data_IF_546504345673
#
_entry.id   IF_546504345673
#
_cell.length_a   1.000
_cell.length_b   1.000
_cell.length_c   1.000
_cell.angle_alpha   90.00
_cell.angle_beta   90.00
_cell.angle_gamma   90.00
#
_symmetry.space_group_name_H-M   'P 1'
#
loop_
_entity.id
_entity.type
_entity.pdbx_description
1 polymer ?
#
# COMPACT_ATOMS: atom_id res chain seq x y z
N UNK A 1 57.50 -32.50 20.32
CA UNK A 1 57.11 -31.50 19.67
C UNK A 1 56.03 -32.13 19.18
N UNK A 2 54.90 -30.94 18.89
CA UNK A 2 53.66 -31.09 18.81
C UNK A 2 53.08 -30.41 17.59
N UNK A 3 52.89 -31.69 16.42
CA UNK A 3 52.60 -30.89 15.03
C UNK A 3 51.45 -30.13 15.43
N UNK A 4 51.17 -28.77 15.51
CA UNK A 4 49.94 -28.22 15.29
C UNK A 4 49.36 -27.86 13.80
N UNK A 5 48.59 -29.04 13.80
CA UNK A 5 47.43 -28.88 12.30
C UNK A 5 46.83 -27.06 12.21
N UNK A 6 47.63 -26.46 11.10
CA UNK A 6 47.17 -25.24 10.90
C UNK A 6 46.05 -25.87 9.76
N UNK A 7 44.36 -25.19 10.25
CA UNK A 7 43.38 -25.10 9.59
C UNK A 7 43.41 -24.28 8.73
N UNK A 8 43.34 -25.10 7.36
CA UNK A 8 42.58 -24.02 6.23
C UNK A 8 41.63 -23.43 6.31
N UNK A 9 42.22 -21.62 6.47
CA UNK A 9 41.31 -20.89 6.59
C UNK A 9 40.32 -21.13 5.15
N UNK A 10 39.34 -21.29 5.15
CA UNK A 10 38.22 -21.19 3.76
C UNK A 10 38.56 -19.65 3.44
N UNK A 11 38.72 -19.09 2.36
CA UNK A 11 39.04 -17.67 2.11
C UNK A 11 37.24 -17.40 2.16
N UNK A 12 37.06 -16.45 3.23
CA UNK A 12 35.91 -16.36 2.94
C UNK A 12 36.05 -15.02 2.07
N UNK A 13 35.04 -14.89 1.23
CA UNK A 13 35.04 -13.86 0.01
C UNK A 13 34.83 -12.29 0.31
N UNK A 14 35.75 -11.46 0.47
CA UNK A 14 35.58 -10.41 1.30
C UNK A 14 34.94 -9.23 0.08
N UNK A 15 34.19 -9.26 -0.14
CA UNK A 15 32.83 -8.49 -0.64
C UNK A 15 31.73 -8.87 -0.88
N UNK A 16 30.33 -8.65 -0.02
CA UNK A 16 29.10 -8.92 -0.26
C UNK A 16 28.78 -7.79 -1.43
N UNK A 17 28.39 -8.16 -2.42
CA UNK A 17 27.91 -7.19 -4.04
C UNK A 17 28.10 -6.42 -4.04
N UNK A 18 29.32 -6.03 -3.47
CA UNK A 18 30.00 -4.58 -4.13
C UNK A 18 30.94 -4.61 -5.27
N UNK A 19 30.63 -4.40 -6.24
CA UNK A 19 31.13 -3.92 -7.58
C UNK A 19 30.58 -3.34 -8.40
N UNK A 20 29.97 -2.09 -8.55
CA UNK A 20 29.91 -1.35 -10.04
C UNK A 20 29.09 -1.24 -11.10
N UNK A 21 28.50 -1.57 -11.36
CA UNK A 21 27.44 -1.11 -12.46
C UNK A 21 26.41 -0.13 -12.17
N UNK A 22 26.04 1.35 -12.29
CA UNK A 22 24.65 1.88 -11.72
C UNK A 22 24.33 1.77 -12.35
N UNK A 23 22.87 1.65 -11.77
CA UNK A 23 21.34 1.52 -12.29
C UNK A 23 21.23 3.14 -13.03
N UNK A 24 20.41 3.02 -14.10
CA UNK A 24 19.80 4.34 -14.71
C UNK A 24 19.37 5.54 -13.82
N UNK A 25 18.76 4.79 -12.71
CA UNK A 25 18.29 6.06 -11.63
C UNK A 25 19.53 6.48 -10.64
N UNK A 26 20.51 6.23 -10.61
CA UNK A 26 21.67 7.03 -10.12
C UNK A 26 22.18 7.84 -11.12
N UNK A 27 22.04 7.84 -12.47
CA UNK A 27 22.37 8.63 -13.64
C UNK A 27 21.77 9.72 -13.76
N UNK A 28 20.68 9.66 -13.70
CA UNK A 28 19.14 10.61 -13.94
C UNK A 28 19.60 11.85 -13.81
N UNK A 29 20.87 12.38 -12.89
CA UNK A 29 20.87 14.13 -13.47
C UNK A 29 21.58 14.17 -14.99
N UNK A 30 22.13 12.80 -15.71
CA UNK A 30 22.57 13.55 -16.98
C UNK A 30 21.14 13.33 -18.17
N UNK A 31 20.91 14.41 -19.01
CA UNK A 31 19.86 14.47 -19.35
C UNK A 31 20.09 13.24 -20.48
N UNK A 32 21.10 12.96 -21.46
CA UNK A 32 21.23 12.44 -22.44
C UNK A 32 20.86 10.96 -22.82
N UNK A 33 20.70 10.29 -21.02
CA UNK A 33 20.43 9.11 -21.19
C UNK A 33 19.17 8.89 -20.74
N UNK A 34 18.14 9.43 -20.05
CA UNK A 34 17.43 9.10 -19.27
C UNK A 34 15.87 9.55 -19.89
N UNK A 35 16.41 10.79 -20.69
CA UNK A 35 15.77 11.81 -21.61
C UNK A 35 15.36 10.75 -23.38
N UNK A 36 16.32 9.95 -23.54
CA UNK A 36 16.01 9.65 -24.63
C UNK A 36 15.39 8.11 -24.89
N UNK A 37 15.60 7.19 -23.79
CA UNK A 37 15.06 6.76 -23.43
C UNK A 37 13.66 6.98 -23.40
N UNK A 38 12.96 7.21 -22.34
CA UNK A 38 11.88 7.54 -22.23
C UNK A 38 11.29 7.83 -23.52
N UNK A 39 11.86 8.83 -24.24
CA UNK A 39 10.98 9.18 -25.46
C UNK A 39 11.67 7.93 -26.36
N UNK A 40 11.99 6.77 -26.59
CA UNK A 40 12.04 5.93 -27.62
C UNK A 40 11.22 4.84 -27.16
N UNK A 41 11.07 4.16 -25.65
CA UNK A 41 10.18 3.23 -25.29
C UNK A 41 9.09 3.49 -24.36
N UNK A 42 8.73 4.76 -24.00
CA UNK A 42 7.16 5.36 -23.78
C UNK A 42 6.61 4.88 -22.69
N UNK A 43 7.40 4.47 -21.30
CA UNK A 43 6.53 3.84 -20.39
C UNK A 43 5.98 4.74 -19.56
N UNK A 44 6.49 6.15 -19.51
CA UNK A 44 5.44 7.02 -19.02
C UNK A 44 5.99 6.78 -17.43
N UNK A 45 5.70 7.65 -16.49
CA UNK A 45 6.20 7.34 -15.00
C UNK A 45 4.54 6.39 -14.71
N UNK A 46 5.18 5.12 -13.72
CA UNK A 46 4.53 4.58 -13.11
C UNK A 46 5.04 4.29 -11.32
N UNK A 47 4.08 3.64 -10.61
CA UNK A 47 4.42 4.11 -9.51
C UNK A 47 5.25 3.77 -8.34
N UNK A 48 6.38 2.75 -9.16
CA UNK A 48 7.61 2.67 -8.76
C UNK A 48 8.68 4.18 -8.94
N UNK A 49 7.93 4.86 -9.86
CA UNK A 49 8.75 6.33 -10.44
C UNK A 49 8.22 7.44 -9.33
N UNK A 50 6.96 7.01 -8.97
CA UNK A 50 5.89 8.24 -8.30
C UNK A 50 6.90 7.77 -6.62
N UNK A 51 7.03 6.47 -6.12
CA UNK A 51 7.12 6.40 -5.20
C UNK A 51 9.05 6.58 -4.63
N UNK A 52 9.91 6.05 -5.93
CA UNK A 52 11.31 6.60 -6.03
C UNK A 52 11.42 8.47 -5.74
N UNK A 53 10.38 8.65 -6.56
CA UNK A 53 10.92 10.42 -6.57
C UNK A 53 9.85 11.17 -5.39
N UNK A 54 8.80 10.58 -4.76
CA UNK A 54 8.87 10.96 -3.55
C UNK A 54 9.24 10.96 -2.13
N UNK A 55 10.59 9.90 -2.89
CA UNK A 55 11.58 9.61 -1.53
C UNK A 55 11.32 8.23 -0.43
N UNK A 56 9.88 7.81 -0.93
CA UNK A 56 8.95 7.10 0.25
C UNK A 56 9.95 5.85 0.12
N UNK A 57 11.16 5.55 0.20
CA UNK A 57 11.93 4.67 0.63
C UNK A 57 12.68 4.45 1.66
N UNK A 58 12.11 2.80 2.36
CA UNK A 58 13.12 2.18 3.40
C UNK A 58 13.25 1.49 3.53
N UNK A 59 14.74 0.53 4.15
CA UNK A 59 15.22 -0.28 4.25
C UNK A 59 14.86 -1.47 5.33
N UNK A 60 14.62 -2.85 4.61
CA UNK A 60 13.55 -3.79 5.36
C UNK A 60 14.83 -5.22 5.65
N UNK A 61 14.68 -5.66 6.94
CA UNK A 61 15.06 -6.72 7.37
C UNK A 61 14.31 -7.97 7.20
N UNK A 62 14.92 -8.87 6.32
CA UNK A 62 14.34 -10.30 6.08
C UNK A 62 12.90 -9.71 4.35
N UNK A 63 12.80 -11.68 4.53
CA UNK A 63 11.56 -11.33 3.01
C UNK A 63 10.48 -11.12 4.05
N UNK A 64 9.78 -11.33 5.25
CA UNK A 64 8.87 -11.15 5.34
C UNK A 64 9.04 -9.89 6.77
N UNK A 65 8.23 -8.81 6.89
CA UNK A 65 8.02 -7.57 7.42
C UNK A 65 6.63 -7.93 8.23
N UNK A 66 6.56 -8.02 9.41
CA UNK A 66 5.44 -7.31 9.95
C UNK A 66 5.26 -6.50 10.25
N UNK A 67 4.22 -5.00 9.94
CA UNK A 67 3.92 -3.57 10.18
C UNK A 67 2.76 -3.25 11.43
N UNK A 68 3.12 -3.00 12.37
CA UNK A 68 2.10 -3.44 13.27
C UNK A 68 1.73 -1.65 13.19
N UNK A 69 0.50 -1.45 12.92
CA UNK A 69 -0.30 0.07 13.25
C UNK A 69 -1.23 0.20 14.03
N UNK A 70 -1.16 1.40 14.45
CA UNK A 70 -2.29 1.77 15.22
C UNK A 70 -3.41 2.79 15.09
N UNK A 71 -4.29 1.80 15.04
CA UNK A 71 -6.12 2.18 15.17
C UNK A 71 -6.09 3.47 15.38
N UNK A 72 -7.73 3.74 15.00
CA UNK A 72 -8.37 4.87 15.55
C UNK A 72 -8.12 4.49 17.29
N UNK A 73 -8.00 5.58 18.07
CA UNK A 73 -8.30 5.82 19.65
C UNK A 73 -9.71 5.32 19.99
N UNK A 74 -10.92 6.08 18.71
CA UNK A 74 -12.48 5.60 19.22
C UNK A 74 -12.37 4.85 18.19
N UNK A 75 -13.06 3.49 18.83
CA UNK A 75 -13.40 2.54 17.92
C UNK A 75 -14.92 2.60 18.21
N UNK A 76 -16.42 2.34 17.05
CA UNK A 76 -17.26 1.37 17.84
C UNK A 76 -16.74 -0.31 17.90
N UNK A 77 -18.06 -1.27 17.95
CA UNK A 77 -17.68 -2.03 18.65
C UNK A 77 -18.41 -3.32 17.62
N UNK A 78 -18.46 -4.37 17.12
CA UNK A 78 -19.21 -5.15 16.05
C UNK A 78 -20.56 -5.94 17.03
N UNK A 79 -21.73 -6.53 17.30
CA UNK A 79 -22.22 -7.35 17.99
C UNK A 79 -22.16 -8.50 16.71
N UNK A 80 -21.89 -9.57 17.73
CA UNK A 80 -21.91 -10.95 17.44
C UNK A 80 -22.93 -11.68 17.44
N UNK A 81 -24.07 -11.17 18.70
CA UNK A 81 -25.23 -11.56 18.53
C UNK A 81 -26.06 -10.82 18.63
N UNK A 82 -27.65 -11.04 17.97
CA UNK A 82 -28.68 -9.72 18.40
C UNK A 82 -29.40 -9.39 19.74
N UNK A 83 -29.45 -8.42 20.19
CA UNK A 83 -29.46 -7.59 21.04
C UNK A 83 -31.33 -7.70 21.12
N UNK A 84 -32.01 -8.87 22.07
CA UNK A 84 -33.39 -8.80 21.64
C UNK A 84 -34.19 -7.89 22.68
N UNK A 85 -35.39 -7.81 22.00
CA UNK A 85 -36.13 -6.81 22.66
C UNK A 85 -36.09 -6.86 24.37
N UNK A 86 -36.33 -5.76 25.15
CA UNK A 86 -36.32 -5.17 26.51
C UNK A 86 -37.05 -4.04 26.90
N UNK A 87 -37.54 -4.51 28.00
CA UNK A 87 -38.89 -3.72 28.12
C UNK A 87 -38.14 -2.35 29.29
N UNK A 88 -39.06 -1.26 29.32
CA UNK A 88 -38.77 0.08 29.82
C UNK A 88 -37.66 -0.01 30.99
N UNK A 89 -36.22 0.34 31.35
CA UNK A 89 -35.64 0.16 32.29
C UNK A 89 -34.66 -1.08 32.34
N UNK A 90 -34.77 -2.35 31.90
CA UNK A 90 -34.18 -3.83 31.76
C UNK A 90 -33.19 -3.38 31.11
N UNK A 91 -32.19 -4.09 32.22
CA UNK A 91 -30.72 -4.41 31.53
C UNK A 91 -30.89 -5.15 29.83
N UNK A 92 -29.78 -5.13 29.25
CA UNK A 92 -29.80 -5.79 27.68
C UNK A 92 -28.77 -6.59 28.04
N UNK A 93 -28.63 -8.24 27.28
CA UNK A 93 -27.40 -8.48 27.11
C UNK A 93 -27.06 -8.75 25.92
N UNK A 94 -25.50 -8.84 25.87
CA UNK A 94 -25.08 -8.74 23.90
C UNK A 94 -23.39 -9.49 24.29
N UNK A 95 -23.25 -10.08 23.18
CA UNK A 95 -21.67 -10.59 22.56
C UNK A 95 -21.02 -9.74 21.85
N UNK A 96 -19.87 -9.02 21.51
CA UNK A 96 -19.13 -8.58 20.06
C UNK A 96 -18.32 -9.73 19.72
N UNK A 97 -17.79 -9.29 18.39
CA UNK A 97 -17.63 -10.09 17.47
C UNK A 97 -16.03 -10.93 18.14
N UNK A 98 -16.01 -12.33 17.94
CA UNK A 98 -14.43 -12.43 18.06
C UNK A 98 -13.40 -11.73 17.55
N UNK A 99 -13.41 -10.70 16.33
CA UNK A 99 -12.04 -10.05 15.78
C UNK A 99 -12.05 -8.81 16.84
N UNK A 100 -13.16 -8.67 18.11
CA UNK A 100 -12.81 -7.19 18.54
C UNK A 100 -12.19 -7.49 20.08
N UNK A 101 -11.75 -9.13 20.29
CA UNK A 101 -10.67 -9.23 21.12
C UNK A 101 -9.46 -9.48 20.74
N UNK A 102 -8.30 -9.07 21.51
CA UNK A 102 -6.78 -9.40 21.64
C UNK A 102 -6.76 -10.41 21.98
N UNK A 103 -5.34 -10.98 21.69
CA UNK A 103 -4.40 -12.31 21.83
C UNK A 103 -5.19 -12.91 23.52
N UNK A 104 -5.24 -11.75 24.72
CA UNK A 104 -5.08 -11.97 25.62
C UNK A 104 -6.54 -11.64 26.05
N UNK A 105 -7.34 -11.88 25.57
CA UNK A 105 -8.92 -11.61 25.45
C UNK A 105 -9.51 -10.34 26.01
N UNK A 106 -8.40 -9.66 25.24
CA UNK A 106 -9.08 -7.85 26.04
C UNK A 106 -9.60 -7.17 24.77
N UNK A 107 -10.42 -6.55 25.04
CA UNK A 107 -11.28 -5.80 24.24
C UNK A 107 -11.01 -4.15 24.92
N UNK A 108 -12.16 -3.75 23.83
CA UNK A 108 -12.08 -1.89 24.10
C UNK A 108 -13.10 -1.94 25.00
N UNK A 109 -14.18 -2.19 25.07
CA UNK A 109 -15.13 -2.45 25.52
C UNK A 109 -14.78 -3.00 27.24
N UNK A 110 -14.76 -1.89 28.21
CA UNK A 110 -14.68 -2.00 29.24
C UNK A 110 -16.19 -1.84 30.51
N UNK A 111 -15.70 -2.51 31.73
CA UNK A 111 -17.25 -2.35 32.29
C UNK A 111 -16.85 -1.06 32.95
N UNK A 112 -18.49 -0.54 33.16
CA UNK A 112 -18.50 1.31 33.51
C UNK A 112 -18.23 2.11 32.14
N UNK A 113 -17.93 1.35 30.98
CA UNK A 113 -17.99 2.29 30.07
C UNK A 113 -19.56 2.15 29.04
N UNK A 114 -19.95 3.18 27.86
CA UNK A 114 -21.02 3.07 28.07
C UNK A 114 -21.24 2.83 26.57
N UNK A 115 -22.65 2.80 25.92
CA UNK A 115 -22.90 2.51 24.23
C UNK A 115 -24.23 2.92 23.92
N UNK A 116 -24.28 3.28 22.51
CA UNK A 116 -25.15 4.07 22.23
C UNK A 116 -25.46 2.73 21.51
N UNK A 117 -27.12 2.90 21.44
CA UNK A 117 -28.33 2.27 20.79
C UNK A 117 -28.57 3.06 19.58
N UNK A 118 -28.84 2.80 18.50
CA UNK A 118 -29.45 4.01 17.57
C UNK A 118 -31.34 3.90 17.86
N UNK A 119 -31.28 4.97 17.55
CA UNK A 119 -33.13 5.47 18.03
C UNK A 119 -34.05 4.63 16.77
N UNK A 120 -33.88 3.90 15.80
CA UNK A 120 -34.39 2.64 14.88
C UNK A 120 -34.60 1.97 16.18
N UNK A 121 -34.40 1.39 17.01
CA UNK A 121 -34.55 0.43 17.78
C UNK A 121 -35.20 0.36 19.11
N UNK A 122 -35.28 1.99 19.22
CA UNK A 122 -35.89 2.54 20.13
C UNK A 122 -37.34 2.74 19.77
N UNK A 123 -38.04 2.45 21.41
CA UNK A 123 -39.59 2.77 20.94
C UNK A 123 -39.29 4.36 21.18
N UNK A 124 -40.69 4.80 21.10
CA UNK A 124 -40.91 6.37 20.89
C UNK A 124 -40.74 7.57 21.94
N UNK A 125 -40.40 6.68 22.90
CA UNK A 125 -39.33 7.67 24.37
C UNK A 125 -38.30 8.13 24.30
N UNK A 126 -37.66 7.91 22.96
CA UNK A 126 -35.90 7.93 23.01
C UNK A 126 -36.00 9.37 21.73
N UNK A 127 -35.80 10.65 22.14
CA UNK A 127 -35.68 11.74 21.12
C UNK A 127 -34.05 11.39 20.23
N UNK A 128 -33.50 10.27 19.73
CA UNK A 128 -32.04 9.94 19.77
C UNK A 128 -31.32 8.51 20.31
N UNK A 129 -30.01 8.45 19.62
CA UNK A 129 -29.61 7.17 20.23
C UNK A 129 -29.78 7.04 22.29
N UNK A 130 -30.23 6.07 22.31
CA UNK A 130 -30.19 5.77 23.73
C UNK A 130 -29.08 4.94 24.63
N UNK A 131 -28.74 5.72 25.64
CA UNK A 131 -26.87 5.53 26.33
C UNK A 131 -27.76 4.44 27.30
N UNK A 132 -26.81 3.29 27.47
CA UNK A 132 -27.12 2.26 28.16
C UNK A 132 -25.12 1.96 28.56
N UNK A 133 -25.14 1.91 30.03
CA UNK A 133 -24.00 1.53 31.63
C UNK A 133 -23.39 -0.25 31.03
N UNK A 134 -22.36 -0.26 30.94
CA UNK A 134 -22.11 -1.87 31.06
C UNK A 134 -21.77 -1.71 32.28
N UNK A 135 -22.29 -2.83 33.12
CA UNK A 135 -22.96 -2.68 34.68
C UNK A 135 -21.87 -3.92 35.01
N UNK A 136 -21.86 -5.05 34.02
CA UNK A 136 -21.07 -6.36 34.68
C UNK A 136 -20.28 -7.08 33.01
N UNK A 137 -19.33 -7.77 33.36
CA UNK A 137 -19.27 -9.18 31.96
C UNK A 137 -18.91 -10.33 32.47
N UNK A 138 -19.22 -11.38 31.94
CA UNK A 138 -19.67 -12.79 32.46
C UNK A 138 -18.93 -13.47 31.51
N UNK A 139 -18.44 -14.84 31.43
CA UNK A 139 -18.29 -15.67 30.11
C UNK A 139 -16.61 -16.27 30.06
N UNK A 140 -16.33 -17.10 29.58
CA UNK A 140 -14.96 -17.44 29.50
C UNK A 140 -14.24 -16.65 27.30
N UNK A 141 -13.04 -16.93 27.62
CA UNK A 141 -12.40 -16.67 26.44
C UNK A 141 -13.26 -16.85 25.69
N UNK A 142 -12.90 -15.79 24.45
CA UNK A 142 -13.88 -15.08 22.87
C UNK A 142 -15.13 -15.47 23.41
N UNK A 143 -15.91 -15.49 24.58
CA UNK A 143 -17.14 -15.50 24.69
C UNK A 143 -18.10 -15.12 25.53
N UNK A 144 -17.48 -13.57 25.81
CA UNK A 144 -17.44 -12.46 26.89
C UNK A 144 -19.29 -12.06 26.95
N UNK A 145 -20.20 -12.84 27.85
CA UNK A 145 -21.62 -11.76 27.39
C UNK A 145 -21.39 -10.51 28.45
N UNK A 146 -21.93 -9.73 27.69
CA UNK A 146 -21.77 -8.08 28.53
C UNK A 146 -23.16 -7.64 28.92
N UNK A 147 -23.48 -7.30 29.86
CA UNK A 147 -24.30 -6.42 30.38
C UNK A 147 -24.44 -5.38 30.75
N UNK A 148 -25.68 -4.29 30.03
CA UNK A 148 -25.77 -2.87 30.28
C UNK A 148 -27.00 -2.64 30.65
N UNK A 149 -27.13 -1.29 31.33
CA UNK A 149 -28.41 -0.77 32.01
C UNK A 149 -28.94 0.22 31.32
N UNK A 150 -29.91 0.51 31.01
CA UNK A 150 -30.00 1.83 30.24
C UNK A 150 -29.97 3.19 31.54
N UNK A 151 -29.49 4.43 30.89
CA UNK A 151 -29.42 5.33 31.65
C UNK A 151 -30.91 6.10 32.28
N UNK A 152 -31.69 5.98 31.32
CA UNK A 152 -33.80 5.80 31.70
C UNK A 152 -33.88 4.99 32.06
N UNK A 153 -34.96 4.94 33.16
CA UNK A 153 -36.25 4.28 33.42
C UNK A 153 -37.31 3.97 32.30
N UNK A 154 -37.17 4.54 31.21
CA UNK A 154 -38.20 4.79 30.01
C UNK A 154 -37.50 4.40 28.86
N UNK A 155 -36.33 4.34 28.91
CA UNK A 155 -35.69 3.30 27.86
C UNK A 155 -36.34 1.52 27.09
N UNK A 156 -36.88 1.59 25.79
CA UNK A 156 -37.65 0.49 25.95
C UNK A 156 -36.83 -0.28 24.88
N UNK A 157 -36.50 -1.31 24.47
CA UNK A 157 -35.91 -1.77 23.32
C UNK A 157 -37.33 -2.50 22.37
N UNK A 158 -37.67 -1.60 21.07
CA UNK A 158 -38.82 -2.30 20.65
C UNK A 158 -38.42 -3.51 19.85
N UNK A 159 -37.42 -2.55 18.88
CA UNK A 159 -37.22 -4.22 18.17
C UNK A 159 -35.77 -4.80 18.55
N UNK A 160 -35.59 -6.40 17.71
CA UNK A 160 -33.88 -6.28 18.08
C UNK A 160 -32.71 -5.91 17.53
N UNK A 161 -31.67 -5.60 18.22
CA UNK A 161 -30.87 -5.04 17.51
C UNK A 161 -29.95 -6.08 16.49
N UNK A 162 -29.95 -6.42 15.04
CA UNK A 162 -29.57 -7.42 14.56
C UNK A 162 -27.82 -7.41 14.51
N UNK A 163 -27.25 -8.84 14.35
CA UNK A 163 -25.86 -8.97 14.53
C UNK A 163 -25.00 -8.16 13.87
N UNK A 164 -23.99 -7.92 13.58
CA UNK A 164 -23.11 -7.21 13.35
C UNK A 164 -23.38 -6.09 12.89
N UNK A 165 -24.68 -5.13 14.11
CA UNK A 165 -24.79 -3.80 14.10
C UNK A 165 -23.22 -3.41 14.82
N UNK A 166 -23.02 -2.07 14.78
CA UNK A 166 -21.33 -1.18 15.00
C UNK A 166 -22.25 -0.24 15.95
N UNK A 167 -21.86 -0.21 16.87
CA UNK A 167 -22.57 0.29 18.18
C UNK A 167 -21.30 0.97 18.93
N UNK A 168 -21.38 2.22 18.82
CA UNK A 168 -20.85 3.60 19.65
C UNK A 168 -20.70 3.21 21.26
N UNK A 169 -19.30 3.41 21.45
CA UNK A 169 -18.75 3.68 23.04
C UNK A 169 -18.46 4.66 23.03
N UNK A 170 -18.51 5.06 25.06
CA UNK A 170 -18.40 6.30 24.97
C UNK A 170 -17.83 6.01 26.29
N UNK A 171 -17.06 6.83 27.68
CA UNK A 171 -17.21 6.72 28.79
C UNK A 171 -18.28 6.55 29.45
N UNK A 172 -18.72 5.79 30.54
CA UNK A 172 -19.71 6.05 31.51
C UNK A 172 -19.34 7.17 32.57
N UNK A 173 -20.41 7.64 33.35
CA UNK A 173 -21.12 7.86 34.26
C UNK A 173 -20.36 7.68 35.48
N UNK A 174 -19.51 8.30 36.39
CA UNK A 174 -19.12 7.88 37.84
C UNK A 174 -20.08 8.86 38.92
N UNK A 175 -20.10 8.04 39.83
CA UNK A 175 -20.35 8.27 41.11
C UNK A 175 -19.74 9.25 41.75
N UNK A 176 -19.79 10.07 42.76
CA UNK A 176 -18.77 10.57 43.85
C UNK A 176 -18.26 9.51 44.85
N UNK A 177 -16.81 9.31 44.66
CA UNK A 177 -16.08 8.46 45.54
C UNK A 177 -16.76 6.93 45.06
N UNK A 178 -16.54 6.41 43.68
CA UNK A 178 -16.99 5.88 42.84
C UNK A 178 -15.77 5.12 42.37
N UNK A 179 -15.07 3.97 42.22
CA UNK A 179 -13.76 3.13 41.76
C UNK A 179 -14.00 3.19 39.78
N UNK A 180 -12.66 3.84 39.86
CA UNK A 180 -12.48 4.09 38.50
C UNK A 180 -12.63 2.75 37.29
N UNK A 181 -12.83 3.01 36.32
CA UNK A 181 -13.00 2.07 34.85
C UNK A 181 -11.79 1.52 35.02
N UNK A 182 -11.52 0.56 34.25
CA UNK A 182 -10.54 -0.92 34.28
C UNK A 182 -9.49 -0.17 33.21
N UNK A 183 -8.82 -0.54 32.63
CA UNK A 183 -8.33 -0.08 31.76
C UNK A 183 -8.34 -0.48 30.30
N UNK A 184 -8.52 0.02 29.44
CA UNK A 184 -8.70 0.00 27.63
C UNK A 184 -7.88 -1.39 27.24
N UNK A 185 -8.15 -2.36 26.82
CA UNK A 185 -6.73 -2.42 25.49
C UNK A 185 -7.54 -2.22 24.48
N UNK A 186 -6.23 -1.93 23.54
CA UNK A 186 -6.34 -1.96 22.21
C UNK A 186 -5.02 -2.99 21.32
N UNK A 187 -5.20 -3.78 20.58
CA UNK A 187 -4.50 -4.39 20.17
C UNK A 187 -3.90 -3.64 18.87
N UNK A 188 -2.75 -4.05 18.84
CA UNK A 188 -2.44 -3.73 17.54
C UNK A 188 -2.81 -4.62 16.03
N UNK A 189 -3.15 -3.65 15.02
CA UNK A 189 -3.51 -3.99 14.14
C UNK A 189 -2.10 -4.90 12.84
N UNK A 190 -1.65 -5.84 13.15
CA UNK A 190 -0.58 -6.21 12.36
C UNK A 190 -0.73 -7.02 11.17
N UNK A 191 -0.23 -6.34 9.85
CA UNK A 191 -0.22 -6.81 8.63
C UNK A 191 1.22 -7.24 8.11
N UNK A 192 1.23 -8.36 7.77
CA UNK A 192 2.59 -9.08 7.07
C UNK A 192 2.71 -8.31 5.41
N UNK A 193 3.71 -8.18 5.51
CA UNK A 193 4.84 -7.48 3.91
C UNK A 193 5.46 -8.75 3.18
N UNK A 194 5.59 -8.83 2.10
CA UNK A 194 6.65 -10.19 1.67
C UNK A 194 7.33 -9.42 0.80
N UNK A 195 9.10 -9.75 0.51
CA UNK A 195 9.23 -9.41 -0.53
C UNK A 195 9.12 -9.95 -2.00
N UNK A 196 9.38 -9.45 -2.93
CA UNK A 196 9.55 -9.97 -3.90
C UNK A 196 10.92 -9.87 -4.63
N UNK A 197 11.24 -10.79 -5.54
CA UNK A 197 12.84 -10.89 -6.44
C UNK A 197 12.63 -10.49 -7.51
N UNK A 198 12.93 -9.61 -8.50
CA UNK A 198 13.15 -8.86 -9.81
C UNK A 198 13.98 -9.49 -10.58
N UNK A 199 14.53 -10.28 -11.72
CA UNK A 199 15.64 -10.08 -12.34
C UNK A 199 15.89 -10.32 -13.79
N UNK A 200 16.38 -9.50 -14.45
CA UNK A 200 16.86 -9.79 -15.86
C UNK A 200 18.73 -9.63 -16.20
N UNK A 201 18.39 -10.84 -17.18
CA UNK A 201 19.93 -10.81 -17.73
C UNK A 201 20.17 -10.01 -19.14
N UNK A 202 21.07 -9.64 -19.31
CA UNK A 202 21.40 -9.12 -20.59
C UNK A 202 22.90 -10.01 -21.21
N UNK A 203 22.68 -9.88 -22.60
CA UNK A 203 23.81 -10.44 -23.15
C UNK A 203 24.92 -9.23 -24.02
N UNK A 204 26.07 -9.43 -24.01
CA UNK A 204 27.02 -8.56 -24.87
C UNK A 204 27.57 -9.30 -25.93
N UNK A 205 27.64 -9.21 -27.66
CA UNK A 205 28.59 -9.96 -28.03
C UNK A 205 29.64 -9.10 -28.34
N UNK A 206 30.79 -9.64 -28.54
CA UNK A 206 32.05 -9.13 -28.74
C UNK A 206 31.85 -8.15 -30.41
N UNK A 207 32.74 -7.33 -30.59
CA UNK A 207 32.96 -5.98 -31.08
C UNK A 207 31.44 -4.92 -31.29
N UNK A 208 30.57 -5.82 -30.18
CA UNK A 208 29.55 -4.76 -29.90
C UNK A 208 30.31 -3.90 -28.62
N UNK A 209 31.12 -4.40 -27.81
CA UNK A 209 32.31 -3.23 -26.54
C UNK A 209 32.77 -2.44 -27.82
N UNK A 210 33.37 -2.82 -28.88
CA UNK A 210 33.98 -1.33 -30.01
C UNK A 210 33.19 -0.76 -30.82
N UNK A 211 31.75 -0.67 -30.50
CA UNK A 211 30.86 -0.26 -30.60
C UNK A 211 30.52 1.05 -30.39
N UNK A 212 31.38 2.20 -29.86
CA UNK A 212 31.24 3.31 -28.83
C UNK A 212 29.82 3.86 -29.40
N UNK A 213 28.86 3.50 -28.36
CA UNK A 213 27.76 4.53 -28.03
C UNK A 213 27.76 5.12 -27.15
N UNK A 214 28.03 4.87 -25.87
CA UNK A 214 28.00 6.05 -24.30
C UNK A 214 28.97 5.65 -23.39
N UNK A 215 30.08 6.37 -23.26
CA UNK A 215 30.97 6.64 -22.14
C UNK A 215 30.61 7.04 -20.85
N UNK A 216 30.43 6.71 -19.94
CA UNK A 216 30.12 7.42 -18.70
C UNK A 216 31.36 6.97 -17.64
N UNK A 217 31.76 8.06 -16.59
CA UNK A 217 32.59 7.93 -15.71
C UNK A 217 31.51 7.24 -14.45
N UNK A 218 32.04 5.96 -14.41
CA UNK A 218 31.62 5.35 -12.95
C UNK A 218 31.78 6.12 -11.90
N UNK A 219 30.91 6.09 -10.37
CA UNK A 219 31.57 6.71 -8.98
C UNK A 219 33.00 6.86 -8.63
N UNK A 220 33.62 5.66 -8.96
CA UNK A 220 35.16 5.45 -8.84
C UNK A 220 36.37 5.97 -9.97
N UNK A 221 35.87 6.56 -10.99
CA UNK A 221 36.37 7.56 -12.04
C UNK A 221 37.10 6.25 -13.17
N UNK A 222 36.55 4.72 -12.62
CA UNK A 222 36.42 3.53 -13.78
C UNK A 222 35.38 4.20 -15.17
N UNK A 223 36.17 3.99 -16.51
CA UNK A 223 35.00 4.01 -17.29
C UNK A 223 34.14 2.64 -17.49
N UNK A 224 32.71 2.68 -17.20
CA UNK A 224 32.02 2.23 -17.50
C UNK A 224 31.27 1.86 -18.64
N UNK A 225 30.90 0.91 -19.31
CA UNK A 225 30.56 0.96 -20.88
C UNK A 225 28.78 0.34 -20.52
N UNK A 226 28.28 1.56 -20.62
CA UNK A 226 26.61 1.30 -21.06
C UNK A 226 26.04 0.67 -22.47
N UNK A 227 26.27 -0.18 -22.65
CA UNK A 227 25.64 -1.11 -23.45
C UNK A 227 24.12 -0.77 -23.77
N UNK A 228 23.42 -0.60 -25.37
CA UNK A 228 21.97 -0.90 -25.17
C UNK A 228 21.30 -1.90 -24.37
N UNK A 229 22.04 -3.04 -24.77
CA UNK A 229 21.17 -4.11 -24.02
C UNK A 229 21.33 -3.92 -21.98
N UNK A 230 22.70 -3.48 -21.80
CA UNK A 230 22.74 -3.65 -20.12
C UNK A 230 21.56 -2.53 -20.00
N UNK A 231 21.01 -1.23 -20.80
CA UNK A 231 20.49 0.05 -20.72
C UNK A 231 19.00 -0.82 -20.54
N UNK A 232 18.36 -1.56 -21.67
CA UNK A 232 17.37 -2.32 -22.27
C UNK A 232 16.79 -2.80 -20.87
N UNK A 233 17.93 -3.68 -20.26
CA UNK A 233 17.84 -4.56 -19.21
C UNK A 233 17.07 -3.84 -18.18
N UNK A 234 17.86 -2.98 -17.77
CA UNK A 234 17.45 -1.78 -16.32
C UNK A 234 15.93 -1.16 -16.52
N UNK A 235 15.53 -1.28 -18.09
CA UNK A 235 14.12 -0.34 -18.14
C UNK A 235 13.01 -1.24 -17.95
N UNK A 236 13.50 -3.19 -18.67
CA UNK A 236 12.71 -3.37 -18.89
C UNK A 236 12.41 -4.19 -16.99
N UNK A 237 13.87 -4.51 -15.90
CA UNK A 237 13.21 -4.72 -14.89
C UNK A 237 12.51 -3.54 -14.24
N UNK A 238 12.80 -2.40 -14.14
CA UNK A 238 11.61 -1.22 -13.77
C UNK A 238 10.46 -1.44 -13.96
N UNK A 239 9.87 -2.08 -15.34
CA UNK A 239 8.61 -2.33 -15.77
C UNK A 239 7.91 -3.52 -15.37
N UNK A 240 8.95 -4.36 -15.01
CA UNK A 240 8.46 -5.84 -13.97
C UNK A 240 8.59 -5.08 -12.65
N UNK A 241 9.37 -4.49 -12.04
CA UNK A 241 9.01 -3.42 -10.83
C UNK A 241 7.81 -3.36 -10.59
N UNK A 242 7.19 -2.16 -11.32
CA UNK A 242 6.19 -1.22 -11.87
C UNK A 242 4.74 -2.09 -11.75
N UNK A 243 5.28 -3.39 -12.37
CA UNK A 243 4.25 -4.43 -12.88
C UNK A 243 3.59 -5.13 -11.23
N UNK A 244 4.79 -5.37 -10.88
CA UNK A 244 4.47 -6.16 -9.44
C UNK A 244 4.04 -5.25 -8.01
N UNK A 245 4.86 -3.63 -8.22
CA UNK A 245 4.19 -3.06 -7.86
C UNK A 245 2.47 -2.68 -7.37
N UNK A 246 1.92 -2.84 -8.66
CA UNK A 246 0.67 -2.75 -9.36
C UNK A 246 -0.13 -3.81 -8.95
N UNK A 247 0.43 -4.87 -9.41
CA UNK A 247 -0.76 -6.00 -9.30
C UNK A 247 -0.36 -7.42 -8.97
N UNK A 248 0.87 -6.99 -8.67
CA UNK A 248 1.89 -8.72 -7.69
C UNK A 248 0.99 -9.42 -7.12
N UNK A 249 0.99 -10.36 -6.99
CA UNK A 249 0.59 -11.39 -6.37
C UNK A 249 1.55 -12.14 -4.86
N UNK A 250 1.18 -12.14 -3.94
CA UNK A 250 1.68 -13.39 -3.02
C UNK A 250 1.71 -14.71 -3.49
N UNK A 251 2.49 -15.49 -3.82
CA UNK A 251 2.70 -16.83 -4.43
C UNK A 251 2.56 -17.75 -3.12
N UNK A 252 0.72 -18.47 -2.67
CA UNK A 252 0.52 -19.48 -1.76
C UNK A 252 0.75 -20.82 -2.32
N UNK A 253 0.59 -20.87 -3.67
CA UNK A 253 1.20 -22.39 -4.61
C UNK A 253 2.32 -22.90 -4.59
N UNK A 254 2.36 -23.86 -3.40
CA UNK A 254 3.95 -24.95 -2.95
C UNK A 254 4.17 -25.21 -4.55
N UNK A 255 3.50 -25.60 -5.38
CA UNK A 255 4.28 -26.09 -6.37
C UNK A 255 4.79 -24.91 -7.26
N UNK A 256 4.79 -23.83 -7.17
CA UNK A 256 5.60 -22.77 -7.74
C UNK A 256 6.68 -22.75 -7.01
N UNK A 257 8.28 -23.55 -7.64
CA UNK A 257 9.17 -23.50 -6.90
C UNK A 257 10.49 -22.92 -8.46
N UNK A 258 11.28 -22.60 -8.25
CA UNK A 258 12.61 -22.92 -8.86
C UNK A 258 13.94 -23.59 -8.76
N UNK A 259 14.48 -24.36 -9.10
CA UNK A 259 15.72 -25.16 -8.81
C UNK A 259 16.77 -24.23 -8.41
N UNK A 260 17.54 -23.81 -7.73
CA UNK A 260 18.73 -23.62 -7.29
C UNK A 260 20.05 -23.92 -8.15
N UNK A 261 20.98 -23.28 -7.68
CA UNK A 261 21.97 -23.81 -8.34
C UNK A 261 22.30 -25.68 -7.93
N UNK A 262 22.45 -25.81 -6.68
CA UNK A 262 22.38 -27.03 -6.35
C UNK A 262 21.36 -28.15 -6.74
N UNK A 263 20.57 -28.01 -7.76
CA UNK A 263 19.52 -28.30 -8.12
C UNK A 263 17.80 -28.54 -6.72
N UNK A 264 18.23 -27.86 -5.70
CA UNK A 264 17.10 -27.53 -5.11
C UNK A 264 15.91 -27.12 -5.37
N UNK A 265 14.41 -27.87 -4.99
CA UNK A 265 13.50 -26.31 -5.27
C UNK A 265 13.01 -25.28 -4.27
N UNK A 266 13.62 -24.18 -4.79
CA UNK A 266 12.99 -23.19 -3.58
C UNK A 266 11.64 -22.74 -3.90
N UNK A 267 10.94 -21.88 -3.38
CA UNK A 267 9.54 -21.06 -2.88
C UNK A 267 10.31 -19.36 -3.74
N UNK A 268 8.96 -19.09 -4.83
CA UNK A 268 9.21 -18.19 -5.40
C UNK A 268 8.38 -16.97 -4.02
N UNK A 269 9.06 -16.05 -4.09
CA UNK A 269 8.32 -14.69 -3.94
C UNK A 269 7.94 -13.66 -4.11
N UNK A 270 6.78 -13.11 -3.85
CA UNK A 270 5.83 -12.41 -4.10
C UNK A 270 5.60 -11.17 -3.55
N UNK A 271 5.12 -10.02 -3.79
CA UNK A 271 4.53 -9.23 -3.26
C UNK A 271 3.34 -8.68 -3.30
N UNK A 272 2.36 -8.21 -2.52
CA UNK A 272 1.17 -8.01 -2.73
C UNK A 272 0.74 -6.56 -3.82
N UNK A 273 0.48 -6.79 -4.70
CA UNK A 273 0.23 -5.73 -5.19
C UNK A 273 -0.52 -4.50 -4.65
N UNK A 274 -0.29 -3.39 -4.88
CA UNK A 274 -1.37 -1.53 -4.62
C UNK A 274 -2.92 -2.08 -4.81
N UNK A 275 -3.04 -2.34 -6.19
CA UNK A 275 -4.67 -2.82 -6.76
C UNK A 275 -4.97 -3.56 -5.83
N UNK A 276 -4.63 -4.80 -5.26
CA UNK A 276 -5.07 -5.68 -4.64
C UNK A 276 -5.32 -5.33 -3.40
N UNK A 277 -4.56 -4.70 -2.86
CA UNK A 277 -4.81 -4.41 -1.56
C UNK A 277 -6.14 -3.29 -1.12
N UNK A 278 -6.44 -2.76 -2.24
CA UNK A 278 -7.40 -2.01 -2.59
C UNK A 278 -8.61 -3.14 -2.65
N UNK A 279 -8.47 -3.63 -3.25
CA UNK A 279 -9.67 -4.94 -3.61
C UNK A 279 -9.70 -5.94 -2.38
N UNK A 280 -9.19 -6.15 -1.12
CA UNK A 280 -8.90 -6.42 -0.03
C UNK A 280 -9.58 -6.09 0.88
N UNK A 281 -8.94 -4.54 1.28
CA UNK A 281 -9.17 -3.22 2.31
C UNK A 281 -9.40 -2.74 2.35
N UNK A 282 -9.88 -2.00 0.54
CA UNK A 282 -9.78 -0.70 0.57
C UNK A 282 -11.17 -0.24 0.47
N UNK A 283 -11.57 1.10 0.08
CA UNK A 283 -13.06 1.26 -0.25
C UNK A 283 -13.17 1.60 -0.99
N UNK A 284 -14.54 1.27 -1.74
CA UNK A 284 -14.87 0.85 -2.90
C UNK A 284 -16.27 2.69 -3.57
N UNK A 285 -15.61 3.13 -4.74
CA UNK A 285 -16.17 3.53 -5.42
C UNK A 285 -16.76 3.53 -7.05
N UNK A 286 -17.83 3.34 -7.14
CA UNK A 286 -18.58 2.70 -8.30
C UNK A 286 -19.07 3.89 -9.04
N UNK A 287 -19.47 4.14 -10.34
CA UNK A 287 -19.76 5.08 -11.47
C UNK A 287 -20.44 4.57 -12.52
N UNK A 288 -21.43 5.22 -12.72
CA UNK A 288 -22.46 3.74 -13.87
C UNK A 288 -21.81 4.41 -15.65
N UNK A 289 -21.84 5.77 -15.77
CA UNK A 289 -21.48 5.96 -16.83
C UNK A 289 -20.30 7.15 -17.49
N UNK A 290 -20.16 8.42 -16.95
CA UNK A 290 -19.49 9.87 -16.78
C UNK A 290 -19.49 9.61 -15.55
N UNK A 291 -18.21 9.95 -14.94
CA UNK A 291 -17.74 10.78 -13.67
C UNK A 291 -18.40 11.87 -13.52
N UNK A 292 -18.87 12.36 -12.67
CA UNK A 292 -19.67 13.58 -11.88
C UNK A 292 -18.80 14.59 -10.83
N UNK A 293 -19.17 15.62 -10.96
CA UNK A 293 -18.56 16.10 -9.78
C UNK A 293 -18.78 16.08 -8.72
N UNK A 294 -20.55 15.11 -8.68
CA UNK A 294 -21.31 15.06 -7.78
C UNK A 294 -20.66 13.43 -7.02
N UNK A 295 -19.76 12.75 -7.73
CA UNK A 295 -19.20 11.91 -7.23
C UNK A 295 -18.29 11.91 -6.12
N UNK A 296 -17.57 13.29 -6.40
CA UNK A 296 -16.44 13.54 -5.27
C UNK A 296 -17.09 14.08 -3.99
N UNK A 297 -18.35 14.11 -3.76
CA UNK A 297 -18.69 14.32 -2.85
C UNK A 297 -18.96 13.29 -1.63
N UNK A 298 -18.91 11.97 -2.02
CA UNK A 298 -19.03 10.91 -1.56
C UNK A 298 -17.97 10.34 -0.79
N UNK A 299 -16.42 10.97 -1.96
CA UNK A 299 -14.94 10.53 -1.21
C UNK A 299 -14.82 11.32 0.23
N UNK A 300 -15.61 12.37 0.44
CA UNK A 300 -15.41 12.66 1.93
C UNK A 300 -15.83 12.09 2.95
N UNK A 301 -17.31 11.37 3.17
CA UNK A 301 -18.07 10.54 4.13
C UNK A 301 -17.39 8.99 3.65
N UNK A 302 -16.88 8.31 2.57
CA UNK A 302 -15.85 6.85 3.12
C UNK A 302 -14.70 7.59 3.96
N UNK A 303 -14.10 8.43 3.23
CA UNK A 303 -12.48 9.17 4.36
C UNK A 303 -13.40 9.45 5.65
N UNK A 304 -14.21 10.08 6.07
CA UNK A 304 -14.39 10.18 7.27
C UNK A 304 -15.29 9.00 8.31
N UNK A 305 -15.90 7.89 7.43
CA UNK A 305 -16.50 6.81 7.94
C UNK A 305 -14.70 5.89 8.52
N UNK A 306 -13.49 6.22 7.91
CA UNK A 306 -12.41 5.90 8.08
C UNK A 306 -11.59 6.29 9.11
N UNK A 307 -12.37 7.10 9.71
CA UNK A 307 -11.66 8.19 10.48
C UNK A 307 -10.39 9.27 10.16
N UNK A 308 -10.52 9.40 8.76
CA UNK A 308 -9.39 10.01 7.90
C UNK A 308 -10.24 12.09 7.96
N UNK A 309 -9.19 12.73 8.69
CA UNK A 309 -9.62 14.30 9.19
C UNK A 309 -8.82 14.78 7.76
N UNK A 310 -8.04 14.40 7.09
CA UNK A 310 -6.92 15.00 6.34
C UNK A 310 -8.18 15.51 5.15
N UNK A 311 -7.70 16.83 4.23
CA UNK A 311 -8.41 17.17 3.71
C UNK A 311 -7.54 17.51 2.12
N UNK A 312 -6.51 16.70 1.75
CA UNK A 312 -5.87 16.89 0.91
C UNK A 312 -5.62 15.38 0.26
N UNK A 313 -6.30 14.81 -0.64
CA UNK A 313 -5.99 13.64 -1.48
C UNK A 313 -5.45 13.58 -2.86
N UNK A 314 -4.47 12.05 -3.09
CA UNK A 314 -3.69 12.11 -4.30
C UNK A 314 -5.17 11.07 -5.25
N UNK A 315 -5.23 11.42 -6.48
CA UNK A 315 -6.23 10.94 -7.30
C UNK A 315 -5.40 10.09 -8.45
N UNK A 316 -5.18 9.16 -8.58
CA UNK A 316 -4.18 8.46 -9.90
C UNK A 316 -5.30 7.88 -10.73
N UNK A 317 -5.53 8.06 -11.93
CA UNK A 317 -5.87 7.59 -12.87
C UNK A 317 -5.87 7.28 -14.58
N UNK A 318 -6.27 6.51 -15.07
CA UNK A 318 -5.99 6.31 -16.79
C UNK A 318 -7.07 7.91 -17.51
N UNK A 319 -6.37 7.66 -18.59
CA UNK A 319 -6.82 8.84 -19.49
C UNK A 319 -8.16 8.88 -19.65
N UNK A 320 -8.97 7.89 -19.72
CA UNK A 320 -10.67 7.63 -19.78
C UNK A 320 -11.14 8.68 -18.52
N UNK A 321 -10.65 8.15 -17.95
CA UNK A 321 -11.18 8.55 -16.23
C UNK A 321 -11.05 10.15 -16.58
N UNK A 322 -9.85 10.29 -16.30
CA UNK A 322 -9.32 11.60 -16.54
C UNK A 322 -9.99 12.69 -17.44
N UNK A 323 -10.32 12.05 -18.69
CA UNK A 323 -11.28 12.90 -19.64
C UNK A 323 -12.95 13.08 -19.13
N UNK A 324 -13.21 11.99 -18.74
CA UNK A 324 -14.80 12.04 -17.97
C UNK A 324 -14.47 13.11 -17.08
N UNK A 325 -13.51 13.81 -16.17
CA UNK A 325 -13.43 14.19 -15.22
C UNK A 325 -13.60 15.74 -15.38
N UNK A 326 -12.50 16.26 -16.56
CA UNK A 326 -11.79 17.01 -16.85
C UNK A 326 -13.58 17.69 -17.98
N UNK A 327 -13.81 16.72 -18.89
CA UNK A 327 -15.40 17.25 -19.15
C UNK A 327 -16.58 17.72 -18.44
N UNK A 328 -16.59 16.98 -16.92
CA UNK A 328 -17.47 17.11 -16.30
C UNK A 328 -17.26 18.29 -15.42
N UNK A 329 -15.72 18.41 -15.07
CA UNK A 329 -15.29 19.96 -14.76
C UNK A 329 -16.11 21.02 -15.60
N UNK A 330 -15.78 20.98 -16.63
CA UNK A 330 -15.90 21.49 -17.76
C UNK A 330 -17.21 22.48 -17.92
N UNK A 331 -18.15 21.14 -17.66
CA UNK A 331 -19.33 21.52 -17.94
C UNK A 331 -20.12 22.37 -16.70
N UNK A 332 -19.67 21.64 -15.23
CA UNK A 332 -20.24 22.65 -14.25
C UNK A 332 -19.47 23.75 -14.02
N UNK A 333 -18.27 24.27 -14.65
CA UNK A 333 -18.10 25.54 -15.08
C UNK A 333 -19.22 26.36 -16.31
N UNK A 334 -19.57 25.48 -17.21
CA UNK A 334 -20.23 26.50 -18.04
C UNK A 334 -21.91 26.76 -17.55
N UNK A 335 -22.06 25.31 -17.03
CA UNK A 335 -23.58 25.82 -15.81
C UNK A 335 -23.34 26.98 -14.46
N UNK A 336 -22.71 27.10 -14.03
CA UNK A 336 -22.31 27.99 -13.03
C UNK A 336 -21.74 29.34 -13.35
N UNK A 337 -21.20 29.65 -14.96
CA UNK A 337 -20.88 30.38 -14.86
C UNK A 337 -21.60 31.73 -15.60
N UNK A 338 -22.94 31.21 -16.14
CA UNK A 338 -24.08 31.91 -16.45
C UNK A 338 -23.64 32.52 -17.97
N UNK A 339 -22.71 31.96 -18.83
CA UNK A 339 -22.14 32.34 -19.99
C UNK A 339 -21.69 33.83 -20.31
N UNK A 340 -21.30 34.12 -19.21
CA UNK A 340 -20.50 35.58 -19.26
C UNK A 340 -19.13 35.25 -18.94
N UNK A 341 -18.10 36.01 -19.57
CA UNK A 341 -16.77 36.32 -19.69
C UNK A 341 -15.38 35.13 -19.23
N UNK A 342 -15.99 34.09 -18.46
CA UNK A 342 -14.71 33.11 -18.54
C UNK A 342 -14.57 32.36 -19.19
N UNK A 343 -15.51 31.80 -20.53
CA UNK A 343 -15.41 31.32 -21.47
C UNK A 343 -14.52 32.25 -22.93
N UNK A 344 -14.66 33.56 -22.98
CA UNK A 344 -13.63 34.51 -23.96
C UNK A 344 -12.78 34.49 -23.73
N UNK A 345 -11.96 33.87 -22.62
CA UNK A 345 -10.24 33.28 -22.24
C UNK A 345 -9.95 32.01 -22.29
N UNK A 346 -10.81 31.67 -21.98
CA UNK A 346 -10.76 30.15 -21.93
C UNK A 346 -10.60 29.36 -23.28
N UNK A 347 -11.87 29.61 -24.30
CA UNK A 347 -11.34 29.25 -25.97
C UNK A 347 -9.72 29.45 -26.49
N UNK A 348 -9.08 30.18 -26.30
CA UNK A 348 -7.38 30.60 -26.62
C UNK A 348 -6.67 29.60 -25.77
N UNK A 349 -7.63 29.07 -24.28
CA UNK A 349 -6.15 28.07 -23.63
C UNK A 349 -6.37 26.90 -23.20
N UNK A 350 -5.89 25.97 -23.44
CA UNK A 350 -5.90 24.39 -22.92
C UNK A 350 -6.15 24.29 -21.71
N UNK A 351 -7.44 23.57 -21.40
CA UNK A 351 -7.55 23.56 -19.83
C UNK A 351 -6.92 22.58 -19.32
N UNK A 352 -6.25 22.32 -18.42
CA UNK A 352 -5.32 21.39 -17.89
C UNK A 352 -6.02 21.34 -16.27
N UNK A 353 -6.70 20.47 -15.83
CA UNK A 353 -7.41 20.37 -14.63
C UNK A 353 -6.25 19.29 -13.50
N UNK A 354 -5.60 20.24 -12.89
CA UNK A 354 -4.71 19.70 -12.13
C UNK A 354 -5.01 19.22 -10.48
N UNK A 355 -5.91 19.64 -10.31
CA UNK A 355 -5.94 20.27 -8.85
C UNK A 355 -7.93 20.85 -8.73
N UNK A 356 -8.52 19.81 -8.03
CA UNK A 356 -10.27 20.52 -7.67
C UNK A 356 -10.49 20.53 -6.58
N UNK A 357 -11.20 21.42 -5.87
CA UNK A 357 -11.21 21.57 -4.19
C UNK A 357 -13.07 21.52 -4.40
N UNK A 358 -13.46 20.15 -3.76
CA UNK A 358 -14.78 20.01 -3.43
C UNK A 358 -15.05 19.14 -2.21
N UNK A 359 -16.05 19.78 -1.34
CA UNK A 359 -16.46 19.13 0.03
C UNK A 359 -15.16 19.43 0.84
N UNK A 360 -14.30 20.60 0.33
CA UNK A 360 -13.29 20.82 1.61
C UNK A 360 -12.03 19.80 1.57
N UNK A 361 -12.30 18.75 0.53
CA UNK A 361 -11.03 18.33 0.49
C UNK A 361 -10.77 18.42 -1.15
N UNK A 362 -8.99 18.69 -1.26
CA UNK A 362 -8.46 18.96 -2.36
C UNK A 362 -7.51 17.44 -3.17
N UNK A 363 -8.15 17.52 -3.96
CA UNK A 363 -7.61 16.55 -4.88
C UNK A 363 -6.73 17.02 -5.81
N UNK A 364 -5.97 16.45 -5.74
CA UNK A 364 -4.93 16.60 -6.70
C UNK A 364 -4.63 15.55 -8.06
N UNK A 365 -4.48 15.41 -9.22
CA UNK A 365 -4.94 14.72 -9.81
C UNK A 365 -3.94 13.93 -10.40
N UNK A 366 -3.22 12.51 -11.28
CA UNK A 366 -2.22 11.78 -11.81
C UNK A 366 -2.85 11.38 -12.95
N UNK A 367 -2.43 11.32 -14.08
CA UNK A 367 -2.98 10.45 -15.37
C UNK A 367 -1.75 9.58 -15.10
N UNK A 368 -2.03 8.45 -14.79
CA UNK A 368 -0.83 7.40 -15.62
C UNK A 368 -0.77 7.00 -16.88
N UNK A 369 0.05 7.31 -17.95
CA UNK A 369 0.14 6.83 -18.47
C UNK A 369 0.07 5.84 -18.82
N UNK A 370 0.86 4.77 -17.89
CA UNK A 370 1.09 3.03 -18.59
C UNK A 370 -0.69 3.10 -18.67
N UNK A 371 -1.39 3.16 -17.47
CA UNK A 371 -2.81 2.61 -17.61
C UNK A 371 -3.78 2.72 -19.33
N UNK A 372 -2.63 3.71 -20.01
CA UNK A 372 -3.36 4.31 -21.59
C UNK A 372 -2.79 3.28 -22.46
N UNK A 373 -1.36 3.01 -21.90
CA UNK A 373 -0.04 2.15 -23.21
C UNK A 373 -1.08 0.65 -23.24
N UNK A 374 -1.22 0.76 -24.54
CA UNK A 374 -1.37 -0.80 -24.99
C UNK A 374 -0.79 -1.81 -25.44
N UNK A 375 0.99 -1.16 -24.93
CA UNK A 375 1.48 -2.59 -24.78
C UNK A 375 1.27 -3.54 -23.35
N UNK A 376 0.86 -2.41 -22.27
CA UNK A 376 1.02 -3.41 -20.87
C UNK A 376 -0.28 -3.27 -20.43
N UNK A 377 -1.04 -2.29 -19.55
CA UNK A 377 -2.38 -1.71 -19.06
C UNK A 377 -3.14 -1.31 -19.94
N UNK A 378 -3.16 -0.45 -20.88
CA UNK A 378 -3.59 0.10 -21.96
C UNK A 378 -4.85 -0.98 -22.88
N UNK A 379 -4.34 -2.29 -22.40
CA UNK A 379 -5.50 -3.74 -23.50
C UNK A 379 -6.96 -3.48 -23.10
N UNK A 380 -7.36 -3.20 -24.50
CA UNK A 380 -9.29 -3.13 -23.95
C UNK A 380 -9.63 -4.32 -22.64
N UNK A 381 -9.37 -5.66 -22.93
CA UNK A 381 -9.90 -6.40 -22.00
C UNK A 381 -9.81 -5.71 -20.58
N UNK A 382 -8.71 -5.40 -20.16
CA UNK A 382 -8.56 -5.21 -18.60
C UNK A 382 -9.24 -4.09 -18.12
N UNK A 383 -9.47 -3.08 -19.28
CA UNK A 383 -10.38 -1.49 -19.00
C UNK A 383 -9.58 -1.16 -17.78
N UNK A 384 -8.29 -0.44 -17.71
CA UNK A 384 -7.18 -0.02 -16.69
C UNK A 384 -7.51 1.65 -17.27
N UNK A 385 -7.61 2.03 -18.64
CA UNK A 385 -8.13 3.32 -18.84
C UNK A 385 -9.45 4.08 -17.98
N UNK A 386 -10.37 3.04 -17.91
CA UNK A 386 -11.08 3.63 -16.74
C UNK A 386 -11.63 4.16 -15.50
N UNK A 387 -9.94 3.10 -14.83
CA UNK A 387 -10.04 3.01 -13.44
C UNK A 387 -8.96 4.15 -12.69
N UNK A 388 -9.35 3.98 -11.62
CA UNK A 388 -8.34 4.99 -10.57
C UNK A 388 -8.21 4.45 -9.45
N UNK A 389 -7.93 5.26 -8.11
CA UNK A 389 -7.73 5.22 -7.20
C UNK A 389 -7.15 6.88 -6.51
N UNK A 390 -7.91 6.51 -5.31
CA UNK A 390 -7.50 7.80 -4.60
C UNK A 390 -6.93 7.69 -3.28
N UNK A 391 -5.75 8.01 -2.77
CA UNK A 391 -5.31 7.89 -1.89
C UNK A 391 -4.85 9.14 -0.89
N UNK A 392 -5.69 9.31 0.21
CA UNK A 392 -5.55 10.39 1.58
C UNK A 392 -4.02 10.72 1.76
N UNK A 393 -3.46 12.05 1.61
CA UNK A 393 -1.72 12.51 2.06
C UNK A 393 -1.89 12.67 3.45
N UNK A 394 -1.99 11.16 4.09
CA UNK A 394 -1.63 10.59 5.50
C UNK A 394 0.12 10.06 5.55
N UNK A 395 0.16 9.93 6.89
CA UNK A 395 0.98 9.14 7.25
C UNK A 395 0.49 8.36 8.36
N UNK A 396 1.56 7.15 8.65
CA UNK A 396 1.31 6.26 9.50
C UNK A 396 2.09 5.88 10.31
N UNK A 397 1.89 6.17 12.01
CA UNK A 397 2.84 5.92 13.23
C UNK A 397 2.97 4.13 12.86
N UNK A 398 4.00 3.39 12.54
CA UNK A 398 3.80 2.39 12.47
C UNK A 398 5.27 1.40 13.23
N UNK A 399 4.95 0.25 13.69
CA UNK A 399 6.57 -0.38 14.09
C UNK A 399 6.98 -1.59 13.41
N UNK A 400 8.41 -1.25 12.85
CA UNK A 400 8.82 -2.25 11.84
C UNK A 400 9.31 -3.85 12.70
N UNK A 401 8.52 -4.25 13.91
CA UNK A 401 8.77 -5.61 14.16
C UNK A 401 8.41 -5.72 15.39
N UNK A 402 7.73 -6.55 15.87
CA UNK A 402 7.26 -7.23 17.52
C UNK A 402 8.00 -6.38 18.85
N UNK A 403 9.02 -7.27 18.53
CA UNK A 403 10.17 -5.86 19.64
C UNK A 403 11.13 -5.07 19.34
N UNK A 404 10.49 -4.36 18.22
CA UNK A 404 11.21 -3.38 17.97
C UNK A 404 10.04 -1.57 18.99
N UNK A 405 11.21 -1.10 19.73
CA UNK A 405 10.79 -0.16 20.55
C UNK A 405 9.93 1.09 19.62
N UNK A 406 11.13 1.60 18.64
CA UNK A 406 10.99 2.47 17.64
C UNK A 406 9.50 2.54 16.90
N UNK A 407 9.50 3.87 16.63
CA UNK A 407 8.15 3.64 15.63
C UNK A 407 8.54 5.09 14.91
N UNK A 408 8.33 4.34 13.04
CA UNK A 408 9.01 4.83 12.18
C UNK A 408 7.31 5.84 11.49
N UNK A 409 7.87 6.53 11.03
CA UNK A 409 6.30 7.22 10.28
C UNK A 409 6.67 7.08 8.76
N UNK A 410 5.97 6.75 8.10
CA UNK A 410 5.74 5.86 7.07
C UNK A 410 4.30 6.53 6.28
N UNK A 411 4.39 6.47 4.89
CA UNK A 411 3.54 7.46 3.88
C UNK A 411 2.49 5.89 3.56
N UNK A 412 1.24 6.40 3.43
CA UNK A 412 0.41 5.74 3.22
C UNK A 412 0.77 4.73 1.94
N UNK A 413 1.96 4.58 1.44
CA UNK A 413 2.69 3.82 0.34
C UNK A 413 4.02 3.93 0.40
N UNK A 414 4.73 2.92 0.49
CA UNK A 414 6.01 3.28 0.77
C UNK A 414 6.66 1.71 -0.46
N UNK A 415 7.92 1.83 -0.30
CA UNK A 415 8.70 1.02 -0.89
C UNK A 415 10.16 0.27 0.03
N UNK A 416 10.01 -0.58 0.33
CA UNK A 416 11.18 -1.12 1.35
C UNK A 416 11.80 -2.20 0.32
N UNK A 417 13.19 -1.81 0.33
CA UNK A 417 14.15 -2.65 -0.11
C UNK A 417 15.10 -3.30 0.66
N UNK A 418 15.48 -4.39 0.45
CA UNK A 418 15.76 -5.24 1.34
C UNK A 418 17.27 -4.90 1.43
N UNK A 419 17.81 -4.17 2.49
CA UNK A 419 19.18 -3.66 2.94
C UNK A 419 19.36 -4.01 4.01
N UNK A 420 20.23 -4.99 4.44
CA UNK A 420 20.98 -5.28 5.76
C UNK A 420 21.99 -6.15 5.99
N UNK A 421 22.74 -5.49 7.03
CA UNK A 421 24.16 -6.30 7.78
C UNK A 421 25.14 -6.22 6.09
N UNK A 422 24.96 -5.06 5.67
CA UNK A 422 26.43 -5.01 4.38
C UNK A 422 26.04 -5.57 3.35
N UNK A 423 24.69 -6.75 3.23
CA UNK A 423 24.08 -6.64 2.08
C UNK A 423 23.09 -5.82 1.11
N UNK A 424 23.37 -5.05 0.28
CA UNK A 424 22.52 -3.99 -0.49
C UNK A 424 21.73 -4.84 -1.71
N UNK A 425 20.18 -4.84 -2.06
CA UNK A 425 19.58 -5.84 -2.89
C UNK A 425 19.00 -4.85 -3.05
N UNK A 426 18.72 -3.37 -3.52
CA UNK A 426 18.38 -1.93 -3.89
C UNK A 426 18.12 -2.42 -5.34
N UNK A 427 19.56 -2.27 -6.00
CA UNK A 427 19.35 -2.56 -7.06
C UNK A 427 21.06 -3.31 -7.29
N UNK A 428 21.27 -4.58 -7.74
CA UNK A 428 22.47 -4.79 -8.22
C UNK A 428 22.87 -5.04 -9.35
N UNK A 429 24.10 -4.61 -9.85
CA UNK A 429 24.02 -4.91 -11.38
C UNK A 429 25.53 -6.40 -11.06
N UNK A 430 25.70 -7.07 -11.86
CA UNK A 430 26.97 -7.94 -11.86
C UNK A 430 27.22 -9.15 -12.99
N UNK A 431 28.43 -8.76 -13.47
CA UNK A 431 28.76 -9.56 -14.67
C UNK A 431 28.81 -11.03 -14.33
N UNK A 432 28.20 -12.03 -15.14
CA UNK A 432 28.49 -13.53 -14.68
C UNK A 432 29.87 -13.93 -15.13
N UNK A 433 30.84 -14.73 -14.04
CA UNK A 433 32.15 -15.20 -15.13
C UNK A 433 31.84 -15.74 -15.70
N UNK A 434 32.16 -16.05 -16.89
CA UNK A 434 32.27 -17.32 -17.99
C UNK A 434 32.85 -18.55 -17.58
N UNK A 435 32.81 -19.67 -17.51
CA UNK A 435 32.69 -20.99 -16.83
C UNK A 435 34.45 -21.28 -17.43
N UNK A 436 34.70 -20.91 -16.90
CA UNK A 436 36.05 -21.75 -16.25
C UNK A 436 36.26 -21.74 -14.55
N UNK A 437 36.85 -22.38 -14.20
CA UNK A 437 36.73 -22.93 -12.74
C UNK A 437 38.01 -22.46 -12.33
N UNK A 438 38.81 -21.17 -12.68
CA UNK A 438 40.50 -20.98 -12.37
C UNK A 438 40.11 -19.56 -12.39
N UNK A 439 40.11 -18.71 -11.38
CA UNK A 439 39.57 -17.24 -11.54
C UNK A 439 40.44 -16.14 -12.02
N UNK A 440 40.97 -16.34 -13.07
CA UNK A 440 41.30 -16.00 -14.40
C UNK A 440 39.81 -15.23 -15.24
N UNK A 441 39.97 -14.07 -15.52
CA UNK A 441 39.73 -13.24 -16.53
C UNK A 441 39.83 -14.29 -17.99
N UNK A 442 39.04 -15.35 -18.25
CA UNK A 442 38.89 -15.93 -18.95
C UNK A 442 38.92 -15.14 -20.11
N UNK A 443 39.53 -14.90 -21.41
CA UNK A 443 39.14 -14.77 -22.77
C UNK A 443 37.65 -15.28 -22.72
N UNK A 444 37.04 -14.58 -23.04
CA UNK A 444 35.75 -14.40 -23.82
C UNK A 444 35.10 -16.06 -24.24
N UNK A 445 33.83 -16.18 -23.54
CA UNK A 445 33.78 -17.64 -23.82
C UNK A 445 33.83 -18.27 -25.12
N UNK A 446 33.53 -19.49 -24.71
CA UNK A 446 33.95 -20.11 -26.04
C UNK A 446 33.12 -19.74 -27.18
N UNK A 447 32.15 -18.82 -26.84
CA UNK A 447 31.31 -17.69 -27.58
C UNK A 447 31.68 -16.67 -27.47
N UNK A 448 32.07 -15.52 -28.28
CA UNK A 448 32.73 -14.02 -28.76
C UNK A 448 31.28 -13.09 -27.43
N UNK A 449 31.45 -13.67 -26.09
CA UNK A 449 30.26 -12.63 -25.29
C UNK A 449 30.22 -12.88 -23.89
N UNK A 450 29.60 -11.86 -23.20
CA UNK A 450 29.65 -11.13 -21.94
C UNK A 450 28.28 -11.15 -21.72
N UNK A 451 28.06 -12.05 -20.53
CA UNK A 451 26.43 -11.83 -19.31
C UNK A 451 26.85 -11.17 -18.55
N UNK A 452 25.71 -10.50 -18.12
CA UNK A 452 25.34 -9.92 -16.82
C UNK A 452 24.14 -10.00 -16.45
N UNK A 453 23.81 -9.56 -15.40
CA UNK A 453 22.53 -9.56 -14.91
C UNK A 453 22.34 -8.90 -13.37
N UNK A 454 20.65 -8.12 -13.90
CA UNK A 454 20.06 -6.95 -12.80
C UNK A 454 19.44 -8.09 -11.74
N UNK A 455 19.21 -7.53 -10.57
CA UNK A 455 18.80 -7.92 -9.72
C UNK A 455 17.81 -6.86 -8.71
N UNK A 456 16.80 -6.96 -8.29
CA UNK A 456 16.38 -6.21 -6.96
C UNK A 456 15.72 -7.19 -6.45
N UNK A 457 15.32 -6.70 -4.89
CA UNK A 457 14.50 -7.51 -4.14
C UNK A 457 14.21 -6.20 -3.28
N UNK A 458 12.58 -6.53 -3.47
CA UNK A 458 12.43 -4.89 -2.67
C UNK A 458 10.25 -5.27 -2.32
N UNK A 459 9.57 -4.59 -1.58
CA UNK A 459 8.29 -5.04 -0.98
C UNK A 459 7.55 -3.56 -0.94
N UNK A 460 6.17 -3.86 -1.12
CA UNK A 460 5.22 -2.84 -1.35
C UNK A 460 4.60 -2.83 0.17
N UNK A 461 4.80 -1.75 1.00
CA UNK A 461 4.08 -1.26 2.12
C UNK A 461 3.13 -0.30 1.77
N UNK A 462 1.83 -1.03 2.08
CA UNK A 462 0.40 -0.04 2.27
C UNK A 462 -0.04 0.34 3.33
N UNK A 463 0.24 0.97 4.16
CA UNK A 463 -0.36 1.71 5.38
C UNK A 463 -1.84 1.96 5.45
N UNK A 464 -2.56 1.43 6.05
CA UNK A 464 -4.25 2.67 6.19
C UNK A 464 -4.46 2.22 5.18
N UNK A 465 -4.49 1.05 4.12
CA UNK A 465 -5.30 0.67 2.95
C UNK A 465 -6.92 0.74 2.98
N UNK A 466 -7.54 0.88 4.26
CA UNK A 466 -8.78 1.00 4.19
C UNK A 466 -9.13 2.25 4.30
N UNK A 467 -8.03 3.71 4.05
CA UNK A 467 -8.59 4.66 4.07
C UNK A 467 -8.68 5.16 2.74
N UNK A 468 -8.13 4.36 1.74
CA UNK A 468 -7.87 4.22 0.39
C UNK A 468 -8.98 3.58 -0.34
N UNK A 469 -9.66 4.42 -1.37
CA UNK A 469 -10.54 4.13 -2.43
C UNK A 469 -9.95 3.59 -3.76
N UNK A 470 -10.42 2.36 -4.04
CA UNK A 470 -10.57 1.75 -5.57
C UNK A 470 -11.54 2.53 -6.76
N UNK A 471 -11.45 3.50 -7.81
CA UNK A 471 -12.48 3.55 -8.50
C UNK A 471 -12.54 3.00 -9.59
N UNK A 472 -13.69 2.91 -9.99
CA UNK A 472 -14.05 1.78 -11.34
C UNK A 472 -15.64 1.98 -11.88
N UNK A 473 -15.50 1.87 -13.02
CA UNK A 473 -17.18 2.01 -13.59
C UNK A 473 -17.45 0.96 -13.30
N UNK A 474 -18.93 1.29 -13.28
CA UNK A 474 -20.03 -0.28 -12.98
C UNK A 474 -20.19 -1.33 -14.34
N UNK A 475 -19.92 -2.58 -14.27
CA UNK A 475 -19.90 -3.71 -14.83
C UNK A 475 -21.42 -3.72 -15.70
#
# INVERSE_FOLDING_TARGET
>A
MATTNKAVASNTVTAGYNKNFNSIYEAMLKPQIFGKLIDQYGQGPGIFDMLTFAKHTINVKGHKQTVFSQGALQKPITLLGEISTAGAGVAITFKIATSEYDANYKTFLAVKDAIFIPEDYMGDTSNGPAKYQISSKSGSTNDITYTALPFLSTYVLTSAVPTTTKLQVTGGNYAPGSQGASPKSRGWTDVDYFTAIKRRSFLLEGSQQSDERWQDELINGETGMFSKASVEADFFLTGDMNDELFLGEEPDNANLVLPNREADDNTIYGTKGFWRHLVSSGGFQEYTDNYEIADFDDVKDMFRSQGVINTAALFGMGSGLHRMIENSGLDFLKEFSGGTDLMMSMDSMGIKYKKILKNSILFTFVELATFDNPQTYGLTAYDWKNRGFIVPNEFGTVKMGEYETETVELSNLTLGYKNYNGEDRTRVSGILPGVNGMGYRSFVDTYDDLRGELLSEFMLIATKRNQMIRVQQAS
#
